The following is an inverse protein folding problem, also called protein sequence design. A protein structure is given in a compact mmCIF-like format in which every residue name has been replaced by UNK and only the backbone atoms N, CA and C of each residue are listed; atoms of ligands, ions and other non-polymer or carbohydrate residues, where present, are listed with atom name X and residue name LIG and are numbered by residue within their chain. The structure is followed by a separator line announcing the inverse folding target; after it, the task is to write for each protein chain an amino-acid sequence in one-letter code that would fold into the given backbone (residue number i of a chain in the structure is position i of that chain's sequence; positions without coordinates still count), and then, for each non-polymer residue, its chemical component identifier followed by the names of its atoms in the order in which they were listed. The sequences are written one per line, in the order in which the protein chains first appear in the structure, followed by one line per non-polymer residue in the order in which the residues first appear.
data_IF_448225627617
#
_entry.id   IF_448225627617
#
_cell.length_a   1.000
_cell.length_b   1.000
_cell.length_c   1.000
_cell.angle_alpha   90.00
_cell.angle_beta   90.00
_cell.angle_gamma   90.00
#
_symmetry.space_group_name_H-M   'P 1'
#
loop_
_entity.id
_entity.type
_entity.pdbx_description
1 polymer ?
#
# COMPACT_ATOMS: atom_id res chain seq x y z
N UNK A 1 2.78 7.09 -15.16
CA UNK A 1 3.33 8.03 -15.30
C UNK A 1 4.82 8.39 -16.23
N UNK A 2 4.88 9.25 -16.93
CA UNK A 2 6.68 9.10 -17.19
C UNK A 2 7.79 9.13 -16.51
N UNK A 3 8.48 8.41 -16.73
CA UNK A 3 10.00 8.68 -16.07
C UNK A 3 10.68 9.93 -16.13
N UNK A 4 11.08 10.17 -17.26
CA UNK A 4 11.61 10.92 -17.25
C UNK A 4 11.01 12.89 -17.28
N UNK A 5 9.64 13.19 -16.82
CA UNK A 5 8.93 14.43 -16.99
C UNK A 5 9.17 15.01 -15.66
N UNK A 6 10.42 14.45 -14.17
CA UNK A 6 11.15 15.26 -13.32
C UNK A 6 10.20 14.97 -12.11
N UNK A 7 9.18 14.42 -12.20
CA UNK A 7 8.10 14.56 -11.19
C UNK A 7 8.42 13.53 -10.28
N UNK A 8 7.79 13.44 -8.59
CA UNK A 8 8.05 12.46 -7.76
C UNK A 8 6.42 12.15 -7.74
N UNK A 9 6.59 11.08 -7.25
CA UNK A 9 4.99 10.14 -7.00
C UNK A 9 4.89 9.51 -6.14
N UNK A 10 3.36 9.70 -5.71
CA UNK A 10 3.00 8.42 -4.58
C UNK A 10 2.06 7.38 -5.57
N UNK A 11 2.84 6.48 -5.44
CA UNK A 11 1.84 5.46 -5.86
C UNK A 11 0.98 4.59 -4.70
N UNK A 12 -0.45 4.71 -4.48
CA UNK A 12 -1.07 4.09 -3.83
C UNK A 12 -2.40 2.96 -4.40
N UNK A 13 -2.39 1.74 -3.72
CA UNK A 13 -2.91 0.99 -4.34
C UNK A 13 -3.76 -0.20 -2.99
N UNK A 14 -4.93 -0.67 -3.79
CA UNK A 14 -5.52 -1.78 -2.64
C UNK A 14 -5.02 -2.48 -2.36
N UNK A 15 -4.62 -3.50 -1.60
CA UNK A 15 -3.74 -4.63 -0.82
C UNK A 15 -4.78 -5.89 -1.10
N UNK A 16 -5.28 -6.57 -1.97
CA UNK A 16 -5.89 -7.52 -1.96
C UNK A 16 -5.35 -9.02 -1.35
N UNK A 17 -3.70 -9.09 -1.49
CA UNK A 17 -2.85 -10.20 -1.29
C UNK A 17 -2.17 -10.39 0.19
N UNK A 18 -2.17 -9.02 0.60
CA UNK A 18 -1.29 -8.76 1.42
C UNK A 18 0.44 -8.97 1.55
N UNK A 19 1.31 -9.48 0.33
CA UNK A 19 2.13 -9.51 -0.08
C UNK A 19 2.89 -9.24 -1.31
N UNK A 20 2.01 -10.36 -2.38
CA UNK A 20 2.33 -10.66 -3.27
C UNK A 20 2.13 -9.76 -3.99
N UNK A 21 0.98 -8.51 -4.23
CA UNK A 21 0.57 -7.45 -4.69
C UNK A 21 1.74 -6.75 -4.42
N UNK A 22 2.24 -6.19 -3.33
CA UNK A 22 3.75 -5.54 -3.13
C UNK A 22 4.76 -5.73 -3.87
N UNK A 23 5.08 -7.09 -3.68
CA UNK A 23 6.06 -7.58 -4.64
C UNK A 23 6.01 -7.02 -6.26
N UNK A 24 5.10 -7.65 -6.78
CA UNK A 24 4.39 -7.35 -8.05
C UNK A 24 4.51 -5.74 -8.56
N UNK A 25 3.59 -5.10 -7.76
CA UNK A 25 3.67 -3.35 -7.70
C UNK A 25 5.31 -3.01 -7.83
N UNK A 26 5.99 -3.38 -6.60
CA UNK A 26 7.31 -2.87 -6.59
C UNK A 26 8.76 -3.34 -8.19
N UNK A 27 7.90 -4.62 -8.54
CA UNK A 27 8.61 -4.99 -9.70
C UNK A 27 8.19 -4.39 -10.63
N UNK A 28 7.27 -3.87 -10.84
CA UNK A 28 6.77 -3.34 -11.79
C UNK A 28 7.67 -1.55 -12.15
N UNK A 29 6.98 -1.29 -11.09
CA UNK A 29 7.80 0.51 -10.46
C UNK A 29 9.08 0.26 -10.65
N UNK A 30 9.64 -0.42 -10.11
CA UNK A 30 11.10 -0.36 -9.61
C UNK A 30 12.04 -1.18 -11.00
N UNK A 31 11.17 -1.24 -12.10
CA UNK A 31 11.78 -1.76 -13.66
C UNK A 31 11.67 -0.47 -14.25
N UNK A 32 10.55 0.21 -13.75
CA UNK A 32 9.89 1.41 -14.83
C UNK A 32 10.71 2.68 -14.36
N UNK A 33 11.13 2.88 -13.23
CA UNK A 33 11.73 3.92 -12.28
C UNK A 33 13.54 3.82 -12.16
N UNK A 34 13.89 2.40 -12.26
CA UNK A 34 15.62 1.97 -12.15
C UNK A 34 15.30 1.88 -10.70
N UNK A 35 14.80 1.53 -10.23
CA UNK A 35 14.60 1.16 -9.05
C UNK A 35 14.66 2.67 -8.10
N UNK A 36 14.41 3.92 -8.66
CA UNK A 36 13.93 4.93 -7.81
C UNK A 36 12.93 4.89 -6.77
N UNK A 37 12.57 4.44 -6.30
CA UNK A 37 11.25 4.05 -5.12
C UNK A 37 11.85 3.49 -3.95
N UNK A 38 10.49 3.65 -2.83
CA UNK A 38 11.06 3.16 -1.80
C UNK A 38 8.88 2.66 -1.62
N UNK A 39 8.95 1.83 -0.44
CA UNK A 39 8.06 0.96 0.35
C UNK A 39 7.86 1.99 1.34
N UNK A 40 6.50 1.88 1.68
CA UNK A 40 6.52 2.71 3.13
C UNK A 40 5.53 1.03 3.26
N UNK A 41 6.14 0.02 4.68
CA UNK A 41 5.58 -1.30 4.42
C UNK A 41 6.06 -1.51 6.06
N UNK A 42 4.92 -2.03 6.40
CA UNK A 42 5.61 -2.96 8.08
C UNK A 42 6.36 -3.85 8.31
N UNK A 43 7.28 -3.08 9.11
CA UNK A 43 8.38 -3.54 9.80
C UNK A 43 8.69 -5.37 9.60
N UNK A 44 7.59 -6.26 9.87
CA UNK A 44 7.74 -7.92 9.24
C UNK A 44 8.12 -8.03 7.68
N UNK A 45 7.98 -7.20 7.13
CA UNK A 45 8.42 -6.96 5.31
C UNK A 45 9.81 -6.38 5.97
N UNK A 46 10.72 -5.78 6.53
CA UNK A 46 11.77 -5.51 6.70
C UNK A 46 12.92 -7.21 6.73
N UNK A 47 12.09 -7.86 7.38
CA UNK A 47 12.75 -8.88 7.90
C UNK A 47 12.82 -9.84 6.54
N UNK A 48 12.40 -9.43 5.54
CA UNK A 48 12.82 -9.94 3.55
C UNK A 48 13.37 -9.42 3.10
N UNK A 49 14.90 -10.30 2.77
CA UNK A 49 16.16 -10.06 2.25
C UNK A 49 16.08 -9.00 1.03
N UNK A 50 15.36 -9.42 0.43
CA UNK A 50 14.86 -8.70 -0.82
C UNK A 50 13.99 -7.46 -0.85
N UNK A 51 13.60 -7.24 -0.12
CA UNK A 51 13.18 -5.68 0.32
C UNK A 51 12.99 -4.87 1.36
N UNK A 52 14.68 -5.28 1.92
CA UNK A 52 15.31 -4.25 2.80
C UNK A 52 15.39 -2.86 2.07
N UNK A 53 16.68 -3.00 1.45
CA UNK A 53 17.13 -1.53 0.74
C UNK A 53 16.35 -1.34 -0.32
N UNK A 54 15.02 -1.25 -0.35
CA UNK A 54 13.92 -0.63 -0.84
C UNK A 54 12.58 -0.01 -0.14
N UNK A 55 12.72 -0.60 1.52
CA UNK A 55 11.66 -0.55 2.09
C UNK A 55 12.22 0.65 3.52
N UNK A 56 11.13 1.72 3.86
CA UNK A 56 10.94 1.91 4.60
C UNK A 56 10.12 1.67 5.70
N UNK A 57 10.70 1.16 6.91
CA UNK A 57 10.27 0.12 8.23
C UNK A 57 8.67 1.04 8.55
N UNK A 58 7.68 0.37 8.51
CA UNK A 58 6.66 1.24 9.84
C UNK A 58 6.39 0.48 11.07
N UNK A 59 7.42 0.87 12.66
CA UNK A 59 6.95 -0.41 13.37
C UNK A 59 5.78 -0.17 14.16
N UNK A 60 5.17 -0.84 14.30
CA UNK A 60 4.05 -0.66 15.58
C UNK A 60 4.11 -0.91 16.72
N UNK A 61 5.12 -1.94 17.10
CA UNK A 61 5.74 -1.96 18.23
C UNK A 61 6.80 -1.68 18.65
N UNK A 62 6.87 -1.31 20.45
CA UNK A 62 7.70 -0.80 20.76
C UNK A 62 8.66 0.59 20.76
N UNK A 63 9.92 0.79 20.99
CA UNK A 63 10.49 2.03 21.16
C UNK A 63 10.71 2.46 19.33
N UNK A 64 10.82 1.87 18.36
CA UNK A 64 11.04 2.25 17.09
C UNK A 64 9.84 2.92 16.87
N UNK A 65 8.66 2.76 17.42
CA UNK A 65 7.27 3.28 16.52
C UNK A 65 7.67 4.91 16.81
N UNK A 66 8.76 5.60 17.33
CA UNK A 66 8.50 7.16 17.89
C UNK A 66 9.25 7.48 16.90
N UNK A 67 10.08 6.65 15.94
CA UNK A 67 10.96 7.17 14.91
C UNK A 67 10.02 7.01 13.36
N UNK A 68 8.68 6.56 13.58
CA UNK A 68 8.24 6.13 12.17
C UNK A 68 7.84 7.41 11.59
N UNK A 69 7.09 8.55 12.15
CA UNK A 69 6.97 9.56 11.56
C UNK A 69 8.43 10.24 10.75
N UNK A 70 9.77 10.33 11.58
CA UNK A 70 11.12 10.13 10.74
C UNK A 70 11.40 9.94 9.63
N UNK A 71 11.00 8.26 9.64
CA UNK A 71 11.31 7.48 8.44
C UNK A 71 10.23 7.73 7.43
N UNK A 72 8.96 8.10 7.46
CA UNK A 72 8.26 8.44 6.85
C UNK A 72 8.34 9.93 5.95
N UNK A 73 9.02 10.80 6.83
CA UNK A 73 9.51 11.67 6.67
C UNK A 73 10.72 11.83 5.25
N UNK A 74 11.60 10.75 5.94
CA UNK A 74 12.84 11.13 5.12
C UNK A 74 12.66 10.13 3.82
N UNK A 75 11.77 9.38 3.52
CA UNK A 75 11.23 8.53 2.72
C UNK A 75 10.80 9.95 1.55
N UNK A 76 9.25 10.45 1.79
CA UNK A 76 9.18 11.97 1.33
C UNK A 76 9.86 12.75 1.13
N UNK A 77 10.54 13.03 1.68
CA UNK A 77 12.01 14.25 1.13
C UNK A 77 13.37 13.38 0.29
N UNK A 78 13.36 12.18 0.15
CA UNK A 78 13.98 11.53 -0.71
C UNK A 78 13.96 11.73 -2.31
N UNK A 79 14.45 11.25 -3.61
CA UNK A 79 14.42 11.77 -4.78
C UNK A 79 14.20 10.38 -5.72
N UNK A 80 12.86 9.89 -4.28
CA UNK A 80 12.87 8.36 -4.88
C UNK A 80 11.10 8.31 -4.72
N UNK A 81 10.57 7.76 -5.75
CA UNK A 81 8.90 7.02 -5.73
C UNK A 81 8.41 6.75 -4.47
N UNK A 82 7.02 6.89 -3.82
CA UNK A 82 6.60 6.15 -2.97
C UNK A 82 5.79 5.32 -3.41
N UNK A 83 5.73 3.88 -2.90
CA UNK A 83 5.03 3.12 -3.00
C UNK A 83 4.02 2.67 -1.71
N UNK A 84 3.05 2.74 -1.52
CA UNK A 84 2.16 2.48 -0.22
C UNK A 84 0.51 1.99 -0.49
N UNK A 85 0.85 1.37 0.67
CA UNK A 85 -0.91 0.57 0.38
C UNK A 85 -2.11 1.60 1.67
N UNK A 86 -2.74 1.95 1.56
CA UNK A 86 -3.17 2.97 2.74
C UNK A 86 -3.42 2.56 3.41
N UNK A 87 -4.49 1.39 3.33
CA UNK A 87 -5.45 0.56 4.37
C UNK A 87 -4.18 -0.17 5.61
N UNK A 88 -3.01 -0.09 5.22
CA UNK A 88 -2.26 -0.68 6.32
C UNK A 88 -2.10 -2.47 6.47
N UNK A 89 -3.41 -2.88 6.43
CA UNK A 89 -3.40 -4.34 5.91
C UNK A 89 -4.39 -4.44 4.95
N UNK A 90 -3.85 -6.41 4.53
CA UNK A 90 -4.54 -6.42 3.45
C UNK A 90 -6.15 -6.53 3.21
N UNK A 91 -6.84 -6.07 2.25
CA UNK A 91 -8.07 -6.59 2.02
C UNK A 91 -8.99 -7.54 3.41
N UNK A 92 -10.77 -7.22 3.21
CA UNK A 92 -11.07 -8.11 4.07
C UNK A 92 -12.49 -8.29 3.09
N UNK A 93 -13.10 -9.95 3.29
CA UNK A 93 -14.16 -10.15 2.60
C UNK A 93 -15.38 -9.53 3.24
N UNK A 94 -16.37 -8.68 3.12
CA UNK A 94 -16.78 -7.10 3.85
C UNK A 94 -18.39 -7.83 2.88
N UNK A 95 -19.58 -8.57 3.42
CA UNK A 95 -20.43 -8.22 2.92
C UNK A 95 -20.67 -8.99 1.28
N UNK A 96 -19.80 -9.93 1.36
CA UNK A 96 -18.85 -11.10 -0.20
C UNK A 96 -18.69 -10.37 -0.99
N UNK A 97 -17.91 -9.50 -0.44
CA UNK A 97 -16.95 -8.02 -1.77
C UNK A 97 -15.93 -8.06 -1.05
N UNK A 98 -14.38 -8.26 -1.81
CA UNK A 98 -13.06 -7.79 -1.44
C UNK A 98 -12.64 -6.57 -1.04
N UNK A 99 -12.94 -5.78 -0.08
CA UNK A 99 -12.22 -4.82 -0.19
C UNK A 99 -11.11 -4.29 0.91
N UNK A 100 -10.27 -3.43 0.77
CA UNK A 100 -9.96 -2.87 2.12
C UNK A 100 -10.62 -2.26 3.60
N UNK A 101 -10.28 -2.17 4.27
CA UNK A 101 -10.39 -1.02 5.61
C UNK A 101 -9.76 0.22 5.46
N UNK A 102 -10.38 0.69 5.80
CA UNK A 102 -10.41 2.34 5.93
C UNK A 102 -9.06 3.23 5.20
N UNK A 103 -9.44 3.95 4.71
CA UNK A 103 -7.76 4.03 3.98
C UNK A 103 -7.34 5.73 4.79
N UNK A 104 -6.28 5.65 5.25
CA UNK A 104 -5.48 6.46 6.16
C UNK A 104 -4.91 7.38 5.31
N UNK A 105 -4.87 8.60 5.87
CA UNK A 105 -5.30 10.12 5.28
C UNK A 105 -3.67 10.50 5.04
N UNK A 106 -2.12 9.80 5.60
CA UNK A 106 -1.06 9.96 5.45
C UNK A 106 -0.60 9.99 3.98
N UNK A 107 -1.20 9.56 3.18
CA UNK A 107 -0.57 9.94 1.69
C UNK A 107 -0.99 11.41 1.23
N UNK A 108 -2.16 11.65 1.63
CA UNK A 108 -2.82 12.60 1.00
C UNK A 108 -1.63 13.91 1.67
N UNK A 109 -1.54 13.77 2.89
CA UNK A 109 -1.22 14.86 3.67
C UNK A 109 0.26 14.91 3.30
N UNK A 110 1.07 13.70 3.37
CA UNK A 110 2.27 14.22 2.72
C UNK A 110 2.93 14.51 1.31
N UNK A 111 1.74 13.94 0.22
CA UNK A 111 1.38 14.25 -1.05
C UNK A 111 1.66 15.50 -1.51
N UNK A 112 0.53 16.35 -0.73
CA UNK A 112 0.83 17.72 -0.31
C UNK A 112 1.85 18.71 0.12
N UNK A 113 2.39 17.98 1.40
CA UNK A 113 3.11 18.06 1.34
C UNK A 113 4.91 18.32 0.92
N UNK A 114 5.23 17.74 -0.04
CA UNK A 114 6.08 17.09 -0.64
C UNK A 114 5.72 17.72 -2.08
N UNK A 115 4.66 17.97 -2.56
CA UNK A 115 4.41 18.45 -4.01
C UNK A 115 4.37 16.87 -4.94
N UNK A 116 3.93 16.14 -4.60
CA UNK A 116 3.77 14.77 -4.93
C UNK A 116 2.48 14.40 -5.38
N UNK A 117 2.29 14.10 -6.96
CA UNK A 117 1.47 13.88 -7.74
C UNK A 117 1.01 12.40 -7.24
N UNK A 118 -0.80 12.32 -6.91
CA UNK A 118 -0.75 10.73 -6.11
C UNK A 118 -1.20 9.79 -7.74
N UNK A 119 -0.28 8.71 -7.54
CA UNK A 119 -1.34 7.32 -8.56
C UNK A 119 -1.52 6.60 -8.17
N UNK A 120 -3.09 6.81 -8.39
CA UNK A 120 -3.93 5.33 -7.86
C UNK A 120 -4.04 3.91 -8.98
N UNK A 121 -3.58 2.85 -8.37
CA UNK A 121 -3.40 1.56 -8.82
C UNK A 121 -4.70 0.58 -8.12
N UNK A 122 -5.20 0.01 -9.13
CA UNK A 122 -5.85 -1.02 -8.81
C UNK A 122 -5.29 -2.44 -9.00
N UNK A 123 -5.24 -3.19 -8.00
CA UNK A 123 -4.38 -4.70 -7.68
C UNK A 123 -5.78 -5.50 -7.83
N UNK A 124 -6.08 -6.75 -9.05
CA UNK A 124 -7.01 -7.15 -9.16
C UNK A 124 -6.30 -9.16 -8.70
N UNK A 125 -7.31 -9.18 -7.48
CA UNK A 125 -6.90 -10.87 -6.66
C UNK A 125 -7.58 -10.86 -5.53
N UNK A 126 -7.24 -12.00 -5.08
CA UNK A 126 -8.08 -12.26 -3.86
C UNK A 126 -7.20 -13.43 -3.42
N UNK A 127 -7.64 -13.60 -1.96
CA UNK A 127 -6.85 -14.75 -1.48
C UNK A 127 -8.22 -15.62 -1.08
N UNK A 128 -7.81 -17.01 -0.54
CA UNK A 128 -8.86 -18.09 -0.51
C UNK A 128 -9.89 -17.48 0.25
N UNK A 129 -11.37 -18.47 0.52
CA UNK A 129 -12.26 -17.93 1.46
C UNK A 129 -11.60 -18.62 2.75
N UNK A 130 -10.97 -19.44 3.25
CA UNK A 130 -10.17 -19.95 4.09
C UNK A 130 -9.53 -18.57 4.84
N UNK A 131 -8.34 -17.72 4.11
CA UNK A 131 -7.92 -17.34 4.71
C UNK A 131 -8.75 -15.51 5.19
N UNK A 132 -9.90 -15.82 4.49
CA UNK A 132 -10.67 -14.79 5.01
C UNK A 132 -11.79 -15.05 5.89
N UNK A 133 -11.92 -16.47 6.58
CA UNK A 133 -12.48 -17.00 7.89
C UNK A 133 -11.68 -16.53 8.64
N UNK A 134 -10.18 -16.73 8.68
CA UNK A 134 -9.34 -16.79 9.57
C UNK A 134 -8.63 -15.34 9.98
N UNK A 135 -8.84 -14.39 9.31
CA UNK A 135 -8.59 -13.00 9.00
C UNK A 135 -9.93 -12.46 9.91
N UNK A 136 -11.32 -12.90 10.05
CA UNK A 136 -12.35 -12.50 10.40
C UNK A 136 -12.51 -12.69 11.85
N UNK A 137 -11.76 -14.07 11.79
CA UNK A 137 -11.59 -15.16 13.49
C UNK A 137 -10.61 -14.08 13.99
N UNK A 138 -9.79 -14.07 13.78
CA UNK A 138 -8.43 -12.69 13.95
C UNK A 138 -8.73 -11.20 14.48
N UNK A 139 -9.21 -11.00 13.63
CA UNK A 139 -10.06 -9.49 14.08
C UNK A 139 -10.93 -9.01 15.14
N UNK A 140 -11.61 -10.44 15.32
CA UNK A 140 -13.26 -10.73 16.39
C UNK A 140 -12.31 -10.70 17.51
N UNK A 141 -11.20 -11.80 17.52
CA UNK A 141 -11.06 -12.69 19.24
C UNK A 141 -9.71 -12.46 19.16
N UNK A 142 -8.43 -11.83 18.59
CA UNK A 142 -7.56 -11.66 18.60
C UNK A 142 -6.67 -10.46 18.51
N UNK A 143 -7.37 -9.31 18.71
CA UNK A 143 -6.81 -8.00 19.15
C UNK A 143 -5.84 -7.38 18.99
N UNK A 144 -4.78 -8.15 19.01
CA UNK A 144 -3.21 -8.01 19.54
C UNK A 144 -2.24 -8.52 18.80
N UNK A 145 -2.86 -9.81 17.98
CA UNK A 145 -1.80 -10.15 16.78
C UNK A 145 -3.01 -11.13 15.54
N UNK A 146 -2.15 -10.06 14.19
CA UNK A 146 -3.16 -10.54 13.16
C UNK A 146 -2.12 -12.11 12.90
N UNK A 147 -3.09 -13.05 12.78
CA UNK A 147 -2.91 -14.23 12.79
C UNK A 147 -3.02 -14.48 11.25
N UNK A 148 -3.74 -13.77 10.53
CA UNK A 148 -4.42 -14.05 9.17
C UNK A 148 -2.78 -14.18 8.22
N UNK A 149 -1.79 -12.84 8.73
CA UNK A 149 -0.62 -13.00 8.44
C UNK A 149 0.26 -13.95 7.85
N UNK A 150 0.32 -15.42 9.05
CA UNK A 150 1.55 -15.87 9.05
C UNK A 150 0.58 -17.18 7.91
N UNK A 151 -0.79 -16.71 7.03
CA UNK A 151 -1.11 -17.89 5.96
C UNK A 151 -1.15 -16.87 4.61
N UNK A 152 -0.34 -15.97 4.95
CA UNK A 152 -0.19 -15.28 3.71
C UNK A 152 1.15 -16.15 2.79
N UNK A 153 1.99 -17.01 3.55
CA UNK A 153 2.65 -17.65 2.48
C UNK A 153 1.88 -18.92 1.63
N UNK A 154 1.40 -19.35 2.64
CA UNK A 154 0.30 -20.22 2.45
C UNK A 154 -0.61 -19.75 0.87
N UNK A 155 -1.53 -18.99 1.14
CA UNK A 155 -1.66 -18.21 -0.17
C UNK A 155 -0.89 -17.58 -1.43
N UNK A 156 0.13 -17.26 -1.22
CA UNK A 156 1.58 -16.92 -2.03
C UNK A 156 2.10 -18.36 -2.88
N UNK A 157 1.59 -19.72 -2.58
CA UNK A 157 1.50 -20.62 -2.98
C UNK A 157 0.35 -21.47 -3.45
N UNK A 158 -1.06 -20.39 -3.16
CA UNK A 158 -1.84 -21.19 -3.72
C UNK A 158 -1.91 -20.15 -5.07
N UNK A 159 -1.25 -18.92 -5.36
CA UNK A 159 -1.65 -18.29 -6.48
C UNK A 159 -0.25 -18.25 -7.27
N UNK A 160 0.55 -19.41 -7.18
CA UNK A 160 1.76 -19.47 -8.16
C UNK A 160 0.77 -19.82 -9.78
N UNK A 161 1.44 -19.78 -10.63
CA UNK A 161 1.03 -19.86 -11.69
C UNK A 161 -0.57 -19.49 -12.39
N UNK A 162 -1.10 -18.52 -11.37
CA UNK A 162 -1.93 -17.44 -11.37
C UNK A 162 -1.61 -15.53 -12.05
N UNK A 163 -1.95 -15.24 -12.59
CA UNK A 163 -2.35 -14.04 -13.73
C UNK A 163 -2.77 -13.01 -12.99
N UNK A 164 -2.55 -11.49 -12.44
CA UNK A 164 -3.08 -10.94 -11.85
C UNK A 164 -3.67 -9.72 -13.06
N UNK A 165 -4.73 -8.67 -13.07
CA UNK A 165 -4.82 -7.50 -13.60
C UNK A 165 -4.64 -6.91 -12.70
N UNK A 166 -3.40 -5.63 -12.92
CA UNK A 166 -2.87 -4.53 -12.60
C UNK A 166 -3.20 -3.27 -13.48
N UNK A 167 -3.97 -2.10 -13.12
CA UNK A 167 -4.68 -0.84 -14.08
C UNK A 167 -4.02 0.10 -13.18
N UNK A 168 -2.97 0.87 -13.52
CA UNK A 168 -2.62 1.93 -12.94
C UNK A 168 -3.24 3.30 -13.41
N UNK A 169 -4.03 3.74 -13.00
CA UNK A 169 -4.71 5.18 -13.21
C UNK A 169 -3.60 6.77 -13.49
N UNK A 170 -4.55 7.90 -13.42
CA UNK A 170 -3.61 8.62 -14.38
C UNK A 170 -3.30 9.51 -12.69
N UNK A 171 -2.05 10.29 -13.37
CA UNK A 171 -1.88 10.68 -12.04
C UNK A 171 -2.72 12.02 -11.68
N UNK A 172 -3.04 11.97 -9.91
CA UNK A 172 -3.86 12.94 -9.48
C UNK A 172 -3.17 14.37 -9.31
N UNK A 173 -2.53 15.62 -10.23
CA UNK A 173 -1.82 16.55 -8.86
C UNK A 173 -2.66 16.84 -7.93
N UNK A 174 -1.23 17.20 -7.06
CA UNK A 174 -1.26 17.55 -5.37
C UNK A 174 -1.69 18.42 -5.14
N UNK A 175 -2.12 19.28 -6.25
CA UNK A 175 -2.68 20.58 -5.75
C UNK A 175 -4.11 20.57 -5.60
N UNK A 176 -4.85 19.05 -6.26
CA UNK A 176 -6.13 18.65 -5.92
C UNK A 176 -6.61 18.25 -4.92
N UNK A 177 -5.96 18.30 -4.14
CA UNK A 177 -6.08 18.26 -2.85
C UNK A 177 -6.12 19.55 -1.62
N UNK A 178 -6.84 20.02 -2.38
CA UNK A 178 -7.32 21.83 -1.64
C UNK A 178 -7.84 21.34 0.04
N UNK A 179 -8.47 22.66 0.11
CA UNK A 179 -9.02 22.39 1.32
C UNK A 179 -10.71 22.46 1.33
N UNK A 180 -11.14 22.14 0.74
CA UNK A 180 -12.72 21.61 0.01
C UNK A 180 -13.45 20.80 0.74
N UNK A 181 -12.17 19.53 1.09
CA UNK A 181 -12.62 18.80 2.20
C UNK A 181 -11.21 18.25 2.74
N UNK A 182 -12.11 17.22 3.88
CA UNK A 182 -10.52 17.32 4.64
C UNK A 182 -9.68 15.93 3.95
N UNK A 183 -8.32 16.00 4.48
CA UNK A 183 -7.49 14.94 3.86
C UNK A 183 -8.17 13.34 4.34
N UNK A 184 -8.95 13.44 4.79
CA UNK A 184 -9.99 12.00 5.49
C UNK A 184 -10.62 11.82 3.81
N UNK A 185 -11.27 12.26 3.89
CA UNK A 185 -12.43 12.85 2.49
C UNK A 185 -11.95 12.47 1.29
N UNK A 186 -10.38 13.26 0.98
CA UNK A 186 -9.95 13.15 -0.19
C UNK A 186 -8.97 11.39 0.38
N UNK A 187 -9.04 11.02 0.89
CA UNK A 187 -8.12 9.84 1.37
C UNK A 187 -9.80 8.47 0.38
N UNK A 188 -10.36 9.06 1.08
CA UNK A 188 -11.63 8.07 0.51
C UNK A 188 -12.16 8.08 -1.24
N UNK A 189 -12.08 9.74 -1.26
CA UNK A 189 -11.80 9.80 -3.05
C UNK A 189 -10.93 9.16 -4.08
N UNK A 190 -9.84 8.90 -3.21
CA UNK A 190 -8.85 8.52 -4.06
C UNK A 190 -9.07 6.80 -4.13
N UNK A 191 -9.31 6.58 -2.45
CA UNK A 191 -9.81 4.88 -2.77
C UNK A 191 -10.78 4.46 -3.68
N UNK A 192 -12.22 5.22 -3.49
CA UNK A 192 -13.02 5.07 -4.73
C UNK A 192 -12.75 4.90 -6.22
N UNK A 193 -11.86 6.27 -6.58
CA UNK A 193 -11.65 5.84 -7.79
C UNK A 193 -11.08 4.72 -7.77
N UNK A 194 -9.55 4.06 -7.20
CA UNK A 194 -8.99 2.98 -7.36
C UNK A 194 -9.82 1.94 -7.68
N UNK A 195 -10.77 1.55 -6.47
CA UNK A 195 -12.03 0.67 -7.31
C UNK A 195 -12.87 0.71 -8.48
N UNK A 196 -12.52 1.79 -8.89
CA UNK A 196 -13.62 2.03 -10.13
C UNK A 196 -12.47 1.79 -11.76
N UNK A 197 -11.59 1.73 -11.30
CA UNK A 197 -10.48 1.47 -11.89
C UNK A 197 -10.69 -0.18 -13.07
#
# INVERSE_FOLDING_TARGET
PDKDDGKLYTFVSNHPLGGQDGVALGSIIGKHYDGRFRYLVNDLLLNLPGLKPVSIGINKTGKQSRDFPRMVEAGFKSDNHILMFPAGLNSRKINGKIHDLEWKKTFIAKSVEYQRDVVPIFFGGRNSDRFYRIARFSDKYVKKVNIAMLFLVDEMYRNVGKTFRVTIGKPIPWQTFDKSRTSMEWAKYVEDMVYEL
#
